data_IF_513675920042
#
_entry.id   IF_513675920042
#
_cell.length_a   1.000
_cell.length_b   1.000
_cell.length_c   1.000
_cell.angle_alpha   90.00
_cell.angle_beta   90.00
_cell.angle_gamma   90.00
#
_symmetry.space_group_name_H-M   'P 1'
#
loop_
_entity.id
_entity.type
_entity.pdbx_description
1 polymer ?
#
# COMPACT_ATOMS: atom_id res chain seq x y z
N UNK A 1 19.00 -13.42 -9.58
CA UNK A 1 20.00 -13.45 -8.21
C UNK A 1 20.06 -12.29 -7.78
N UNK A 2 19.44 -11.91 -6.29
CA UNK A 2 19.51 -10.75 -6.24
C UNK A 2 20.88 -10.28 -5.56
N UNK A 3 21.87 -9.34 -5.91
CA UNK A 3 23.08 -8.79 -5.30
C UNK A 3 22.79 -8.28 -3.99
N UNK A 4 23.25 -8.71 -2.92
CA UNK A 4 23.89 -7.77 -1.82
C UNK A 4 24.51 -7.11 -1.25
N UNK A 5 24.56 -5.77 -0.05
CA UNK A 5 25.19 -4.70 -0.19
C UNK A 5 26.63 -5.08 0.44
N UNK A 6 26.84 -6.41 0.48
CA UNK A 6 28.14 -6.94 0.69
C UNK A 6 29.10 -7.43 -0.35
N UNK A 7 27.95 -7.50 -1.62
CA UNK A 7 28.84 -8.19 -3.06
C UNK A 7 29.27 -6.75 -3.77
N UNK A 8 29.09 -5.58 -3.04
CA UNK A 8 29.75 -4.60 -3.55
C UNK A 8 31.23 -3.40 -3.44
N UNK A 9 32.05 -3.94 -4.20
CA UNK A 9 33.78 -2.75 -3.21
C UNK A 9 33.67 -1.72 -2.51
N UNK A 10 32.52 -0.68 -3.11
CA UNK A 10 32.68 0.40 -2.30
C UNK A 10 30.91 1.30 -2.34
N UNK A 11 30.86 2.36 -2.16
CA UNK A 11 29.55 3.34 -2.26
C UNK A 11 28.95 3.01 -3.36
N UNK A 12 30.19 3.62 -4.48
CA UNK A 12 29.54 4.00 -5.39
C UNK A 12 29.14 2.95 -6.71
N UNK A 13 29.86 1.39 -6.53
CA UNK A 13 29.43 0.39 -6.96
C UNK A 13 27.75 0.57 -6.56
N UNK A 14 27.70 0.41 -5.64
CA UNK A 14 26.07 0.03 -4.54
C UNK A 14 25.31 0.60 -5.51
N UNK A 15 25.52 2.00 -5.53
CA UNK A 15 24.93 3.40 -6.31
C UNK A 15 24.65 2.95 -7.80
N UNK A 16 25.58 2.54 -8.31
CA UNK A 16 25.00 2.68 -9.74
C UNK A 16 24.64 1.05 -9.54
N UNK A 17 24.55 -0.17 -9.03
CA UNK A 17 23.61 -1.04 -8.82
C UNK A 17 22.12 -0.82 -8.85
N UNK A 18 22.14 0.04 -7.83
CA UNK A 18 20.70 0.31 -7.41
C UNK A 18 19.52 1.22 -8.45
N UNK A 19 20.65 2.29 -9.18
CA UNK A 19 20.13 3.22 -10.17
C UNK A 19 19.61 2.20 -11.18
N UNK A 20 20.47 0.96 -11.73
CA UNK A 20 19.95 -0.11 -12.55
C UNK A 20 18.56 -0.81 -12.22
N UNK A 21 18.54 -1.07 -10.53
CA UNK A 21 17.64 -1.55 -10.61
C UNK A 21 16.70 -0.83 -10.24
N UNK A 22 16.24 0.45 -9.99
CA UNK A 22 15.41 1.44 -9.99
C UNK A 22 14.87 1.46 -11.55
N UNK A 23 15.65 1.72 -12.61
CA UNK A 23 15.64 1.46 -13.87
C UNK A 23 14.50 0.61 -14.46
N UNK A 24 15.21 -0.47 -14.20
CA UNK A 24 14.43 -2.11 -14.44
C UNK A 24 13.34 -2.63 -13.76
N UNK A 25 13.31 -2.30 -12.48
CA UNK A 25 12.18 -2.64 -11.94
C UNK A 25 11.15 -1.96 -11.32
N UNK A 26 11.49 -0.54 -11.44
CA UNK A 26 10.17 0.35 -10.49
C UNK A 26 10.16 1.15 -11.99
N UNK A 27 10.69 1.59 -13.03
CA UNK A 27 10.22 2.17 -14.33
C UNK A 27 9.99 3.57 -14.06
N UNK A 28 10.62 3.90 -13.12
CA UNK A 28 10.47 5.03 -13.02
C UNK A 28 10.42 5.67 -14.56
N UNK A 29 9.34 6.29 -14.80
CA UNK A 29 8.85 6.28 -16.14
C UNK A 29 10.00 7.29 -16.95
N UNK A 30 10.28 6.94 -17.97
CA UNK A 30 11.45 7.90 -18.90
C UNK A 30 10.80 9.12 -19.53
N UNK A 31 9.93 9.22 -18.65
CA UNK A 31 9.26 10.32 -19.04
C UNK A 31 8.51 11.31 -17.65
N UNK A 32 8.98 10.86 -16.53
CA UNK A 32 9.12 12.14 -15.54
C UNK A 32 10.05 13.23 -15.45
N UNK A 33 9.39 14.12 -16.23
CA UNK A 33 9.94 15.37 -16.53
C UNK A 33 9.62 15.81 -15.58
N UNK A 34 10.61 16.85 -14.76
CA UNK A 34 10.00 17.95 -13.63
C UNK A 34 9.54 19.01 -13.64
N UNK A 35 9.38 19.20 -15.05
CA UNK A 35 9.36 20.42 -15.68
C UNK A 35 7.75 19.93 -16.41
N UNK A 36 6.91 19.02 -16.95
CA UNK A 36 5.88 18.84 -17.18
C UNK A 36 5.06 18.08 -15.81
N UNK A 37 5.04 19.17 -14.92
CA UNK A 37 4.18 18.93 -13.87
C UNK A 37 2.86 19.35 -14.37
N UNK A 38 1.53 18.78 -14.40
CA UNK A 38 0.58 19.39 -14.74
C UNK A 38 0.48 20.47 -13.89
N UNK A 39 0.17 21.92 -14.31
CA UNK A 39 -0.13 23.00 -14.00
C UNK A 39 -1.03 22.96 -12.97
N UNK A 40 -1.12 23.17 -11.97
CA UNK A 40 -2.42 23.25 -10.59
C UNK A 40 -3.57 24.27 -11.86
N UNK A 41 -4.70 23.48 -12.04
CA UNK A 41 -5.87 24.08 -12.01
C UNK A 41 -6.63 24.25 -10.94
N UNK A 42 -6.72 25.25 -10.77
CA UNK A 42 -7.73 26.09 -10.09
C UNK A 42 -9.06 25.96 -10.21
N UNK A 43 -9.60 25.30 -9.61
CA UNK A 43 -11.38 25.02 -9.47
C UNK A 43 -12.35 26.03 -8.78
N UNK A 44 -12.79 26.02 -9.25
CA UNK A 44 -14.00 27.25 -8.34
C UNK A 44 -14.69 26.38 -7.55
N UNK A 45 -15.35 26.54 -6.42
CA UNK A 45 -15.93 25.72 -5.18
C UNK A 45 -17.36 25.62 -5.93
N UNK A 46 -17.89 26.04 -6.88
CA UNK A 46 -19.21 26.23 -7.66
C UNK A 46 -18.95 24.91 -8.28
N UNK A 47 -18.03 24.57 -9.10
CA UNK A 47 -18.06 23.65 -10.24
C UNK A 47 -17.90 22.26 -9.36
N UNK A 48 -17.52 22.17 -8.46
CA UNK A 48 -16.95 21.04 -7.37
C UNK A 48 -18.34 20.69 -7.00
N UNK A 49 -19.46 21.57 -6.52
CA UNK A 49 -20.70 21.58 -5.72
C UNK A 49 -21.62 21.53 -7.22
N UNK A 50 -21.94 21.89 -8.28
CA UNK A 50 -22.52 21.55 -9.07
C UNK A 50 -22.04 19.45 -10.01
N UNK A 51 -20.70 19.70 -9.67
CA UNK A 51 -20.96 18.11 -9.99
C UNK A 51 -21.39 17.00 -9.39
N UNK A 52 -21.53 15.60 -9.87
CA UNK A 52 -21.67 14.82 -9.99
C UNK A 52 -21.07 13.40 -9.61
N UNK A 53 -20.68 13.15 -8.44
CA UNK A 53 -19.63 12.15 -7.66
C UNK A 53 -20.36 11.03 -7.82
N UNK A 54 -19.61 9.81 -8.05
CA UNK A 54 -20.06 8.34 -8.37
C UNK A 54 -19.87 7.84 -6.48
N UNK A 55 -20.97 7.45 -6.33
CA UNK A 55 -21.07 6.43 -5.15
C UNK A 55 -19.91 5.83 -4.32
N UNK A 56 -19.82 6.02 -3.10
CA UNK A 56 -18.54 5.86 -1.95
C UNK A 56 -18.10 4.86 -2.59
N UNK A 57 -17.36 4.24 -2.85
CA UNK A 57 -16.53 3.17 -3.21
C UNK A 57 -15.86 2.55 -1.59
N UNK A 58 -16.28 1.46 -0.97
CA UNK A 58 -15.41 0.77 -0.13
C UNK A 58 -14.09 -0.51 -0.16
N UNK A 59 -13.10 -0.25 -0.26
CA UNK A 59 -12.63 -1.41 0.58
C UNK A 59 -12.82 -2.33 1.30
N UNK A 60 -13.59 -1.69 2.52
CA UNK A 60 -14.44 -2.41 3.53
C UNK A 60 -15.66 -1.63 3.91
N UNK A 61 -16.77 -1.99 3.56
CA UNK A 61 -17.80 -1.41 3.92
C UNK A 61 -17.75 -0.19 5.20
N UNK A 62 -18.27 0.75 4.85
CA UNK A 62 -18.12 1.59 5.65
C UNK A 62 -16.93 1.78 6.74
N UNK A 63 -15.90 1.48 6.14
CA UNK A 63 -14.85 1.89 7.45
C UNK A 63 -13.61 2.21 6.44
N UNK A 64 -13.54 1.14 5.29
CA UNK A 64 -12.04 1.79 4.12
C UNK A 64 -12.32 2.39 3.02
N UNK A 65 -12.62 3.34 2.62
CA UNK A 65 -12.76 3.94 1.54
C UNK A 65 -11.69 2.84 0.80
N UNK A 66 -12.13 2.93 -0.54
CA UNK A 66 -11.45 1.96 -1.53
C UNK A 66 -10.28 3.23 -2.59
N UNK A 67 -10.54 4.47 -2.10
CA UNK A 67 -9.65 5.65 -2.86
C UNK A 67 -9.58 6.58 -1.54
N UNK A 68 -7.97 7.24 -1.72
CA UNK A 68 -7.48 7.82 -0.72
C UNK A 68 -6.33 7.09 -0.09
N UNK A 69 -6.30 7.49 1.16
CA UNK A 69 -4.92 6.97 2.21
C UNK A 69 -5.95 7.38 3.54
N UNK A 70 -5.72 5.18 3.79
CA UNK A 70 -6.12 5.38 5.22
C UNK A 70 -4.92 5.24 6.30
N UNK A 71 -4.95 5.62 7.60
CA UNK A 71 -3.98 5.46 9.10
C UNK A 71 -4.89 5.04 10.32
N UNK A 72 -4.14 3.58 10.33
CA UNK A 72 -4.62 3.14 11.57
C UNK A 72 -3.48 3.26 12.75
N UNK A 73 -4.03 3.45 13.65
CA UNK A 73 -3.24 4.11 14.73
C UNK A 73 -3.19 4.01 16.03
N UNK A 74 -2.35 3.26 16.76
CA UNK A 74 -3.09 2.89 18.74
C UNK A 74 -1.80 2.88 19.41
N UNK A 75 -1.52 2.79 20.02
CA UNK A 75 -0.51 2.65 20.95
C UNK A 75 0.00 0.77 20.64
N UNK A 76 1.21 1.34 20.72
CA UNK A 76 2.19 -0.06 20.78
C UNK A 76 1.46 -0.99 21.10
N UNK A 77 1.39 -2.60 20.52
CA UNK A 77 1.05 -3.61 21.44
C UNK A 77 -0.54 -3.91 21.44
N UNK A 78 -1.50 -2.80 21.33
CA UNK A 78 -2.99 -3.42 20.42
C UNK A 78 -3.17 -3.59 19.44
N UNK A 79 -2.62 -4.21 18.93
CA UNK A 79 -2.87 -5.82 18.05
C UNK A 79 -2.83 -4.77 16.57
N UNK A 80 -2.04 -3.53 16.05
CA UNK A 80 -2.44 -2.89 14.78
C UNK A 80 -2.06 -4.02 13.70
N UNK A 81 -0.91 -4.32 13.89
CA UNK A 81 -0.26 -5.51 12.77
C UNK A 81 -1.09 -6.85 12.73
N UNK A 82 -1.52 -7.15 13.83
CA UNK A 82 -2.67 -8.55 13.71
C UNK A 82 -3.70 -8.17 12.89
N UNK A 83 -4.32 -6.65 13.23
CA UNK A 83 -5.93 -5.82 12.81
C UNK A 83 -5.23 -6.47 10.88
N UNK A 84 -4.50 -5.76 10.19
CA UNK A 84 -4.00 -4.97 9.04
C UNK A 84 -3.81 -6.32 8.49
N UNK A 85 -2.85 -7.26 9.27
CA UNK A 85 -3.00 -8.91 8.32
C UNK A 85 -4.12 -9.48 8.25
N UNK A 86 -4.87 -9.72 9.00
CA UNK A 86 -6.30 -10.37 8.95
C UNK A 86 -7.15 -9.47 7.66
N UNK A 87 -7.10 -8.12 7.86
CA UNK A 87 -7.82 -7.83 6.61
C UNK A 87 -6.99 -7.52 5.75
N UNK A 88 -5.65 -7.70 5.51
CA UNK A 88 -5.07 -8.00 4.28
C UNK A 88 -5.26 -9.68 3.74
N UNK A 89 -5.43 -10.90 4.64
CA UNK A 89 -6.14 -12.33 4.17
C UNK A 89 -7.29 -12.16 3.50
N UNK A 90 -8.51 -11.33 4.28
CA UNK A 90 -9.84 -11.32 4.13
C UNK A 90 -9.92 -10.06 2.55
N UNK A 91 -9.16 -9.38 2.47
CA UNK A 91 -8.96 -8.67 1.03
C UNK A 91 -8.33 -9.94 -0.29
N UNK A 92 -7.80 -10.37 -0.20
CA UNK A 92 -6.99 -11.47 -1.04
C UNK A 92 -7.80 -12.59 -1.31
N UNK A 93 -8.26 -13.11 -0.50
CA UNK A 93 -9.48 -14.32 -0.49
C UNK A 93 -11.12 -13.75 -1.05
N UNK A 94 -11.52 -12.36 -0.91
CA UNK A 94 -12.42 -12.26 -0.46
C UNK A 94 -13.64 -12.52 0.27
N UNK A 95 -13.41 -12.54 1.31
CA UNK A 95 -14.04 -13.06 2.07
C UNK A 95 -14.30 -11.70 3.45
N UNK A 96 -15.29 -11.88 4.19
CA UNK A 96 -15.99 -10.92 4.93
C UNK A 96 -15.30 -10.25 5.50
N UNK A 97 -14.93 -9.20 6.59
CA UNK A 97 -14.00 -9.05 7.88
C UNK A 97 -14.48 -9.78 9.07
N UNK A 98 -13.95 -10.24 10.05
CA UNK A 98 -14.50 -11.03 11.00
C UNK A 98 -15.43 -12.04 10.64
N UNK A 99 -15.67 -12.53 9.71
CA UNK A 99 -16.96 -13.06 9.49
C UNK A 99 -18.24 -12.20 9.62
N UNK A 100 -18.51 -11.03 9.49
CA UNK A 100 -19.13 -10.17 9.53
C UNK A 100 -19.65 -9.29 8.44
N UNK A 101 -21.11 -9.87 7.76
CA UNK A 101 -21.55 -9.54 6.61
C UNK A 101 -22.05 -8.08 5.81
N UNK A 102 -21.83 -6.79 7.29
CA UNK A 102 -21.70 -5.44 7.35
C UNK A 102 -20.68 -5.18 6.67
N UNK A 103 -19.49 -5.57 7.08
CA UNK A 103 -18.18 -5.15 6.69
C UNK A 103 -17.68 -6.69 5.98
N UNK A 104 -18.68 -6.07 4.41
CA UNK A 104 -17.89 -6.23 3.18
C UNK A 104 -16.73 -6.20 2.72
N UNK A 105 -15.65 -7.38 2.66
CA UNK A 105 -14.21 -6.91 1.69
C UNK A 105 -14.30 -7.09 0.37
N UNK A 106 -14.02 -6.00 -0.24
CA UNK A 106 -13.64 -5.95 -2.06
C UNK A 106 -11.95 -7.17 -2.39
N UNK A 107 -12.68 -8.14 -2.83
CA UNK A 107 -11.14 -9.20 -3.06
C UNK A 107 -10.74 -8.29 -4.25
N UNK A 108 -9.09 -8.40 -4.06
CA UNK A 108 -7.99 -7.68 -4.50
C UNK A 108 -6.66 -8.43 -4.57
N UNK A 109 -5.65 -7.93 -5.32
CA UNK A 109 -4.27 -8.53 -4.53
C UNK A 109 -3.67 -7.31 -3.43
N UNK A 110 -2.88 -7.79 -2.60
CA UNK A 110 -2.87 -7.48 -1.30
C UNK A 110 -0.72 -7.08 -1.13
N UNK A 111 -0.48 -6.09 -1.31
CA UNK A 111 1.30 -6.41 -0.76
C UNK A 111 1.18 -5.66 0.64
N UNK A 112 1.72 -6.47 1.97
CA UNK A 112 2.07 -6.27 3.07
C UNK A 112 3.17 -5.83 3.07
N UNK A 113 3.93 -4.69 3.93
CA UNK A 113 5.19 -4.15 3.80
C UNK A 113 5.62 -4.01 5.00
N UNK A 114 6.30 -5.24 5.52
CA UNK A 114 6.81 -5.42 6.99
C UNK A 114 8.24 -4.80 7.87
N UNK A 115 8.24 -3.61 8.11
CA UNK A 115 9.37 -2.98 8.63
C UNK A 115 10.05 -3.04 9.78
N UNK A 116 8.99 -3.62 10.77
CA UNK A 116 9.03 -3.71 12.47
C UNK A 116 9.47 -5.49 12.64
N UNK A 117 8.52 -6.29 12.23
CA UNK A 117 9.12 -7.84 12.81
C UNK A 117 10.20 -8.39 11.90
N UNK A 118 10.31 -9.42 12.65
CA UNK A 118 11.26 -10.88 12.16
C UNK A 118 10.66 -11.96 11.71
N UNK A 119 11.07 -12.15 10.37
CA UNK A 119 10.49 -13.25 9.77
C UNK A 119 9.71 -14.25 10.46
N UNK A 120 10.26 -14.72 11.25
CA UNK A 120 9.84 -15.96 12.40
C UNK A 120 8.41 -15.41 13.09
N UNK A 121 8.81 -14.12 13.50
CA UNK A 121 6.81 -13.62 14.22
C UNK A 121 6.03 -13.12 13.11
N UNK A 122 6.10 -13.15 11.65
CA UNK A 122 5.19 -12.74 10.26
C UNK A 122 5.16 -14.12 10.47
N UNK A 123 5.97 -14.79 10.21
CA UNK A 123 5.20 -16.45 10.05
C UNK A 123 4.32 -17.33 11.34
N UNK A 124 4.92 -16.84 12.70
CA UNK A 124 4.11 -17.20 13.25
C UNK A 124 2.95 -16.56 13.94
N UNK A 125 2.79 -15.23 13.31
CA UNK A 125 1.54 -14.67 13.17
C UNK A 125 0.15 -15.39 11.69
N UNK A 126 0.86 -15.29 10.52
CA UNK A 126 0.31 -15.73 9.63
C UNK A 126 -0.65 -17.14 9.97
N UNK A 127 0.24 -18.14 10.60
CA UNK A 127 -0.06 -19.37 10.77
C UNK A 127 -1.47 -19.85 11.57
N UNK A 128 -2.15 -18.54 12.05
CA UNK A 128 -3.10 -18.30 13.08
C UNK A 128 -4.28 -17.75 12.59
N UNK A 129 -4.06 -17.09 11.69
CA UNK A 129 -5.00 -16.64 10.46
C UNK A 129 -5.86 -17.23 9.05
#
# INVERSE_FOLDING_TARGET
>A
MDAKPSDFNNLHDWQEYMREMEEKYFGITPNYDPDKRPEPRPELWKEIDDAEFPANRWLVNGLFPKEGLSIVASISGEGKSILLMHLAKCISEGTAWFDNPELSVEKGRVLYINLEMSRSEIQRRGRKM
#
